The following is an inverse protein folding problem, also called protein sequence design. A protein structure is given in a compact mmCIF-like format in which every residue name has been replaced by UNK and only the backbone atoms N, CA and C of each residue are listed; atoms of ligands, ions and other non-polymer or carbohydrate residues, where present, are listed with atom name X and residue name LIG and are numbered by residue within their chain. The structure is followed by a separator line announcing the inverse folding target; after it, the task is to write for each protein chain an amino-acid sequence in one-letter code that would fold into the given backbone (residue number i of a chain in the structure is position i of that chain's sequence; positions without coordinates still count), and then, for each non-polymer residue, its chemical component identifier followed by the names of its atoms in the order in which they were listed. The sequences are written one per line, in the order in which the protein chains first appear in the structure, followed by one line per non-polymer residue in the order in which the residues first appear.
data_IF_527739123566
#
_entry.id   IF_527739123566
#
_cell.length_a   1.000
_cell.length_b   1.000
_cell.length_c   1.000
_cell.angle_alpha   90.00
_cell.angle_beta   90.00
_cell.angle_gamma   90.00
#
_symmetry.space_group_name_H-M   'P 1'
#
loop_
_entity.id
_entity.type
_entity.pdbx_description
1 polymer ?
#
# COMPACT_ATOMS: atom_id res chain seq x y z
N UNK A 1 4.74 -17.51 -16.11
CA UNK A 1 4.55 -18.56 -15.06
C UNK A 1 2.79 -18.88 -14.92
N UNK A 2 2.62 -20.19 -14.76
CA UNK A 2 1.59 -20.11 -14.62
C UNK A 2 0.85 -20.28 -13.05
N UNK A 3 -0.27 -19.70 -12.87
CA UNK A 3 -0.98 -19.71 -11.58
C UNK A 3 -2.30 -20.61 -11.41
N UNK A 4 -2.78 -21.14 -10.19
CA UNK A 4 -3.60 -21.38 -9.69
C UNK A 4 -4.21 -20.32 -9.01
N UNK A 5 -5.78 -20.32 -9.52
CA UNK A 5 -6.80 -19.22 -8.93
C UNK A 5 -7.73 -20.05 -7.37
N UNK A 6 -7.12 -20.11 -6.26
CA UNK A 6 -8.30 -20.61 -5.44
C UNK A 6 -9.72 -19.19 -5.14
N UNK A 7 -10.50 -19.97 -4.92
CA UNK A 7 -11.83 -19.61 -4.08
C UNK A 7 -12.25 -20.46 -2.75
N UNK A 8 -11.84 -19.89 -1.85
CA UNK A 8 -12.74 -19.96 -0.69
C UNK A 8 -13.56 -19.42 -0.22
N UNK A 9 -14.44 -20.38 0.84
CA UNK A 9 -15.89 -20.32 1.37
C UNK A 9 -15.39 -20.26 2.93
N UNK A 10 -15.81 -19.21 3.45
CA UNK A 10 -15.69 -19.73 5.48
C UNK A 10 -17.52 -19.66 5.60
N UNK A 11 -17.48 -20.43 6.74
CA UNK A 11 -18.39 -20.40 7.25
C UNK A 11 -18.18 -20.84 9.09
N UNK A 12 -18.88 -19.96 10.37
CA UNK A 12 -19.01 -18.25 9.85
C UNK A 12 -18.03 -17.62 8.54
N UNK A 13 -18.49 -16.75 7.95
CA UNK A 13 -17.57 -15.09 7.51
C UNK A 13 -17.29 -14.24 7.97
N UNK A 14 -16.59 -13.09 7.68
CA UNK A 14 -16.31 -12.17 8.27
C UNK A 14 -14.94 -11.87 7.97
N UNK A 15 -14.60 -10.26 8.19
CA UNK A 15 -13.22 -10.03 7.43
C UNK A 15 -11.92 -11.04 8.13
N UNK A 16 -12.52 -10.46 9.48
CA UNK A 16 -11.68 -11.26 10.86
C UNK A 16 -10.77 -12.63 10.25
N UNK A 17 -11.83 -13.35 9.86
CA UNK A 17 -11.57 -14.98 9.49
C UNK A 17 -10.70 -14.78 8.18
N UNK A 18 -11.02 -14.04 7.00
CA UNK A 18 -10.30 -13.36 5.85
C UNK A 18 -9.38 -13.42 6.09
N UNK A 19 -8.52 -12.31 7.02
CA UNK A 19 -7.54 -11.58 7.46
C UNK A 19 -6.37 -13.16 8.07
N UNK A 20 -6.94 -13.43 9.11
CA UNK A 20 -6.51 -14.66 9.34
C UNK A 20 -5.72 -15.87 8.10
N UNK A 21 -7.08 -16.12 7.29
CA UNK A 21 -6.83 -17.11 5.94
C UNK A 21 -5.82 -16.38 4.88
N UNK A 22 -5.57 -15.31 5.24
CA UNK A 22 -4.54 -14.94 3.93
C UNK A 22 -3.41 -14.81 4.53
N UNK A 23 -2.96 -14.80 6.09
CA UNK A 23 -1.86 -14.55 6.59
C UNK A 23 -1.53 -16.44 6.46
N UNK A 24 -2.18 -17.65 6.82
CA UNK A 24 -2.04 -18.89 7.00
C UNK A 24 -1.83 -19.12 5.28
N UNK A 25 -2.52 -18.66 4.82
CA UNK A 25 -2.13 -18.68 2.99
C UNK A 25 -0.86 -18.65 2.44
N UNK A 26 -0.62 -17.71 2.67
CA UNK A 26 0.94 -16.63 3.00
C UNK A 26 1.90 -17.59 3.09
N UNK A 27 1.98 -18.32 4.68
CA UNK A 27 3.14 -18.96 4.90
C UNK A 27 2.92 -20.44 3.98
N UNK A 28 2.48 -21.15 3.17
CA UNK A 28 2.14 -22.25 2.39
C UNK A 28 2.72 -21.92 0.81
N UNK A 29 2.93 -20.28 0.74
CA UNK A 29 3.15 -19.92 -0.54
C UNK A 29 2.41 -18.78 -1.47
N UNK A 30 0.80 -18.83 -0.99
CA UNK A 30 0.02 -17.82 -1.59
C UNK A 30 0.75 -16.61 -1.64
N UNK A 31 0.59 -15.78 -2.65
CA UNK A 31 1.31 -14.45 -3.07
C UNK A 31 0.35 -13.37 -3.36
N UNK A 32 -0.97 -13.68 -3.44
CA UNK A 32 -1.99 -12.47 -3.78
C UNK A 32 -3.14 -13.01 -3.41
N UNK A 33 -3.92 -11.69 -2.79
CA UNK A 33 -4.86 -12.06 -2.24
C UNK A 33 -6.42 -10.74 -2.53
N UNK A 34 -7.68 -11.78 -2.96
CA UNK A 34 -8.72 -10.56 -3.44
C UNK A 34 -9.73 -11.27 -2.94
N UNK A 35 -10.58 -9.98 -1.84
CA UNK A 35 -11.64 -9.57 -1.25
C UNK A 35 -13.11 -9.66 -2.35
N UNK A 36 -13.79 -10.86 -2.85
CA UNK A 36 -14.77 -10.82 -3.51
C UNK A 36 -16.29 -10.12 -2.74
N UNK A 37 -16.26 -10.36 -1.77
CA UNK A 37 -17.29 -9.49 -0.93
C UNK A 37 -17.65 -8.21 -1.40
N UNK A 38 -18.73 -7.80 -1.35
CA UNK A 38 -19.35 -6.11 -2.01
C UNK A 38 -18.72 -5.20 -1.70
N UNK A 39 -18.26 -4.52 -2.04
CA UNK A 39 -17.61 -3.26 -1.98
C UNK A 39 -18.67 -2.48 -2.51
N UNK A 40 -19.65 -2.74 -2.62
CA UNK A 40 -20.85 -1.65 -3.61
C UNK A 40 -21.86 -1.33 -2.09
N UNK A 41 -21.41 -1.08 -0.91
CA UNK A 41 -22.20 -0.44 -0.02
C UNK A 41 -21.64 0.63 0.17
N UNK A 42 -21.98 1.96 0.20
CA UNK A 42 -21.77 3.17 0.49
C UNK A 42 -21.52 3.11 2.24
N UNK A 43 -20.64 3.21 3.13
CA UNK A 43 -20.55 3.25 4.75
C UNK A 43 -21.79 4.06 5.06
N UNK A 44 -23.26 3.50 5.12
CA UNK A 44 -23.68 4.31 5.55
C UNK A 44 -23.72 4.88 7.07
N UNK A 45 -23.46 6.36 7.26
CA UNK A 45 -22.79 7.07 8.70
C UNK A 45 -23.10 6.28 9.57
N UNK A 46 -22.35 6.28 11.15
CA UNK A 46 -22.61 5.56 12.24
C UNK A 46 -24.16 6.52 12.53
N UNK A 47 -25.01 5.67 12.72
CA UNK A 47 -26.06 6.06 13.21
C UNK A 47 -25.80 6.30 14.71
N UNK A 48 -26.03 7.05 15.35
CA UNK A 48 -25.85 7.53 16.94
C UNK A 48 -26.10 6.85 18.25
N UNK A 49 -26.48 5.64 17.87
CA UNK A 49 -27.73 4.39 18.21
C UNK A 49 -26.00 3.80 19.22
N UNK A 50 -26.13 3.96 20.29
CA UNK A 50 -24.46 3.50 21.06
C UNK A 50 -24.93 1.27 21.39
N UNK A 51 -26.29 1.46 20.56
CA UNK A 51 -26.70 -0.06 20.80
C UNK A 51 -26.50 -0.81 19.73
N UNK A 52 -25.95 -0.28 18.39
CA UNK A 52 -25.51 -1.04 17.22
C UNK A 52 -24.89 -1.42 17.29
N UNK A 53 -24.46 -3.21 16.87
CA UNK A 53 -23.86 -3.76 16.98
C UNK A 53 -22.68 -3.68 15.99
N UNK A 54 -21.37 -3.17 16.84
CA UNK A 54 -19.88 -3.02 16.62
C UNK A 54 -19.56 -3.58 15.33
N UNK A 55 -19.84 -4.66 14.78
CA UNK A 55 -19.75 -5.68 13.63
C UNK A 55 -21.22 -6.14 12.93
N UNK A 56 -20.79 -5.85 11.96
CA UNK A 56 -21.73 -6.02 10.33
C UNK A 56 -22.00 -7.43 10.23
N UNK A 57 -23.65 -8.07 10.42
CA UNK A 57 -23.59 -9.36 10.78
C UNK A 57 -22.45 -10.05 9.82
N UNK A 58 -22.26 -11.29 9.55
CA UNK A 58 -21.36 -12.30 8.62
C UNK A 58 -22.42 -12.43 7.41
N UNK A 59 -22.49 -12.15 6.63
CA UNK A 59 -22.64 -12.10 4.80
C UNK A 59 -22.90 -13.50 4.36
N UNK A 60 -24.01 -14.48 4.39
CA UNK A 60 -23.79 -15.91 4.58
C UNK A 60 -22.68 -16.54 3.46
N UNK A 61 -21.92 -15.55 2.52
CA UNK A 61 -21.67 -16.19 1.16
C UNK A 61 -20.65 -15.24 1.24
N UNK A 62 -19.49 -15.14 1.88
CA UNK A 62 -18.35 -14.05 1.37
C UNK A 62 -17.80 -15.09 0.98
N UNK A 63 -16.89 -15.16 -0.13
CA UNK A 63 -16.58 -15.66 -1.45
C UNK A 63 -14.87 -14.73 -1.16
N UNK A 64 -13.74 -15.52 -1.13
CA UNK A 64 -12.12 -15.17 -1.02
C UNK A 64 -11.55 -15.85 -1.98
N UNK A 65 -10.48 -15.29 -2.78
CA UNK A 65 -10.01 -15.76 -3.90
C UNK A 65 -8.24 -15.30 -3.48
N UNK A 66 -7.50 -16.23 -4.07
CA UNK A 66 -6.27 -16.54 -3.13
C UNK A 66 -5.50 -17.04 -4.52
N UNK A 67 -4.37 -17.22 -4.62
CA UNK A 67 -3.27 -17.01 -6.16
C UNK A 67 -2.33 -17.91 -5.79
N UNK A 68 -1.29 -18.81 -6.47
CA UNK A 68 -0.17 -19.58 -6.13
C UNK A 68 0.14 -19.66 -7.31
N UNK A 69 1.22 -19.81 -7.54
CA UNK A 69 2.37 -20.33 -8.58
C UNK A 69 2.14 -21.61 -8.67
N UNK A 70 1.82 -22.59 -9.58
CA UNK A 70 1.88 -23.66 -9.48
C UNK A 70 2.87 -24.66 -9.60
N UNK A 71 3.91 -24.49 -9.55
CA UNK A 71 5.46 -25.05 -9.13
C UNK A 71 5.54 -25.15 -7.78
N UNK A 72 4.59 -24.19 -7.30
CA UNK A 72 4.94 -24.00 -5.58
C UNK A 72 3.70 -24.40 -4.91
N UNK A 73 2.81 -25.19 -5.24
CA UNK A 73 0.79 -25.46 -4.91
C UNK A 73 1.65 -26.58 -4.85
N UNK A 74 1.60 -26.99 -2.99
CA UNK A 74 1.58 -28.52 -2.38
C UNK A 74 0.17 -28.65 -1.98
N UNK A 75 -0.63 -29.92 -2.38
CA UNK A 75 -1.68 -29.66 -2.23
C UNK A 75 -1.93 -30.59 0.27
N UNK A 76 -0.70 -31.40 -0.16
CA UNK A 76 -0.49 -31.86 1.49
C UNK A 76 -0.19 -29.97 2.48
N UNK A 77 0.60 -29.53 1.55
CA UNK A 77 0.60 -28.40 2.82
C UNK A 77 -0.55 -27.61 3.00
N UNK A 78 -1.00 -27.68 1.45
CA UNK A 78 -2.33 -26.93 2.25
C UNK A 78 -3.63 -27.16 3.11
N UNK A 79 -3.57 -28.28 2.93
CA UNK A 79 -5.15 -29.36 3.44
C UNK A 79 -4.18 -29.32 4.97
N UNK A 80 -3.21 -29.78 5.72
CA UNK A 80 -2.45 -29.47 6.74
C UNK A 80 -2.74 -27.94 7.56
N UNK A 81 -2.62 -26.87 6.21
CA UNK A 81 -2.81 -25.54 7.23
C UNK A 81 -4.33 -24.95 7.47
N UNK A 82 -5.04 -25.87 6.36
CA UNK A 82 -6.86 -25.65 6.72
C UNK A 82 -7.37 -26.61 8.00
N UNK A 83 -6.35 -27.55 7.93
CA UNK A 83 -6.87 -28.17 9.17
C UNK A 83 -6.26 -27.91 10.67
N UNK A 84 -4.98 -27.19 10.63
CA UNK A 84 -4.62 -26.38 11.90
C UNK A 84 -4.82 -25.10 11.98
N UNK A 85 -5.94 -24.31 11.14
CA UNK A 85 -6.85 -23.34 10.90
C UNK A 85 -6.63 -21.96 12.55
N UNK A 86 -6.56 -21.59 12.99
CA UNK A 86 -6.59 -21.28 14.51
C UNK A 86 -7.79 -20.74 14.99
N UNK A 87 -8.78 -20.27 14.16
CA UNK A 87 -10.34 -20.32 14.86
C UNK A 87 -10.66 -21.04 14.75
N UNK A 88 -11.43 -21.45 16.10
CA UNK A 88 -12.28 -22.92 16.08
C UNK A 88 -13.57 -22.61 15.58
N UNK A 89 -13.96 -23.87 15.01
CA UNK A 89 -15.51 -23.25 14.15
C UNK A 89 -15.73 -23.01 13.19
N UNK A 90 -14.43 -22.60 12.50
CA UNK A 90 -14.65 -22.22 11.13
C UNK A 90 -14.60 -23.23 10.07
N UNK A 91 -15.69 -23.65 9.41
CA UNK A 91 -15.54 -24.15 7.96
C UNK A 91 -15.10 -23.44 6.82
N UNK A 92 -14.29 -24.14 6.29
CA UNK A 92 -13.12 -24.04 4.92
C UNK A 92 -13.37 -24.95 3.89
N UNK A 93 -14.24 -24.56 2.84
CA UNK A 93 -14.10 -25.07 1.49
C UNK A 93 -13.46 -24.24 0.31
N UNK A 94 -12.89 -25.16 -0.31
CA UNK A 94 -12.34 -24.35 -1.34
C UNK A 94 -12.27 -25.03 -2.99
N UNK A 95 -12.58 -24.42 -3.81
CA UNK A 95 -12.22 -24.73 -5.25
C UNK A 95 -10.89 -24.03 -6.48
N UNK A 96 -10.64 -25.06 -7.09
CA UNK A 96 -9.28 -24.13 -7.59
C UNK A 96 -9.53 -24.82 -8.84
N UNK A 97 -9.13 -23.53 -10.36
CA UNK A 97 -8.80 -23.64 -11.32
C UNK A 97 -7.24 -23.33 -12.08
N UNK A 98 -7.17 -23.82 -13.17
CA UNK A 98 -5.88 -22.72 -13.85
C UNK A 98 -6.37 -21.64 -13.87
N UNK A 99 -5.24 -20.36 -13.25
CA UNK A 99 -5.37 -19.28 -13.73
C UNK A 99 -5.40 -19.05 -14.99
N UNK A 100 -6.35 -18.47 -15.92
CA UNK A 100 -6.35 -18.10 -17.70
C UNK A 100 -5.07 -17.34 -17.26
N UNK A 101 -4.63 -17.18 -18.26
CA UNK A 101 -3.21 -16.45 -18.49
C UNK A 101 -3.60 -14.96 -19.30
N UNK A 102 -4.10 -14.36 -18.23
CA UNK A 102 -4.72 -13.29 -17.58
C UNK A 102 -3.39 -12.10 -17.39
N UNK A 103 -3.18 -10.71 -18.31
CA UNK A 103 -2.56 -10.27 -18.27
C UNK A 103 -2.84 -9.58 -16.51
N UNK A 104 -2.72 -10.18 -15.46
CA UNK A 104 -3.22 -9.40 -14.31
C UNK A 104 -2.73 -7.89 -13.80
N UNK A 105 -1.54 -7.62 -14.25
CA UNK A 105 -1.40 -5.93 -14.47
C UNK A 105 -2.50 -5.60 -15.07
N UNK A 106 -2.85 -6.10 -16.01
CA UNK A 106 -4.20 -5.05 -17.13
C UNK A 106 -5.49 -5.12 -16.13
N UNK A 107 -6.05 -6.07 -15.64
CA UNK A 107 -7.30 -5.96 -14.95
C UNK A 107 -7.19 -5.58 -13.56
N UNK A 108 -6.08 -5.68 -12.92
CA UNK A 108 -6.00 -4.64 -11.64
C UNK A 108 -5.77 -3.25 -11.84
N UNK A 109 -5.13 -2.99 -13.15
CA UNK A 109 -4.85 -1.35 -13.24
C UNK A 109 -6.07 -0.89 -13.78
N UNK A 110 -7.43 -1.85 -14.43
CA UNK A 110 -8.63 -1.39 -14.59
C UNK A 110 -9.35 -1.09 -14.13
N UNK A 111 -9.60 -1.96 -12.64
CA UNK A 111 -10.33 -2.33 -12.03
C UNK A 111 -10.30 -1.85 -10.50
N UNK A 112 -8.97 -1.88 -10.28
CA UNK A 112 -8.32 -1.52 -8.66
C UNK A 112 -7.63 -0.36 -8.44
N UNK A 113 -7.23 0.20 -9.54
CA UNK A 113 -6.05 1.68 -9.08
C UNK A 113 -7.31 2.48 -10.31
N UNK A 114 -8.07 3.43 -9.47
CA UNK A 114 -8.93 4.57 -10.12
C UNK A 114 -8.21 6.04 -9.38
N UNK A 115 -8.50 7.18 -10.43
CA UNK A 115 -7.38 8.27 -9.91
C UNK A 115 -8.09 8.53 -8.69
N UNK A 116 -7.18 8.81 -7.54
CA UNK A 116 -6.91 9.12 -6.73
C UNK A 116 -7.05 11.06 -6.79
N UNK A 117 -8.26 11.78 -6.00
CA UNK A 117 -8.16 13.09 -5.65
C UNK A 117 -8.30 13.47 -4.13
N UNK A 118 -6.96 13.87 -3.80
CA UNK A 118 -6.83 14.24 -2.56
C UNK A 118 -6.81 15.58 -2.46
N UNK A 119 -8.07 16.21 -1.62
CA UNK A 119 -7.94 17.99 -1.07
C UNK A 119 -8.43 18.87 -2.19
N UNK A 120 -9.05 18.17 -3.41
CA UNK A 120 -9.22 18.75 -4.51
C UNK A 120 -8.10 19.38 -5.68
N UNK A 121 -6.62 19.19 -4.78
CA UNK A 121 -5.83 20.33 -5.01
C UNK A 121 -4.65 18.93 -5.59
N UNK A 122 -4.38 17.75 -5.21
CA UNK A 122 -3.91 16.95 -5.58
C UNK A 122 -4.33 15.50 -6.59
N UNK A 123 -4.21 15.34 -7.77
CA UNK A 123 -4.53 14.08 -8.44
C UNK A 123 -3.27 13.16 -8.47
N UNK A 124 -3.41 11.64 -7.86
CA UNK A 124 -2.52 10.81 -8.51
C UNK A 124 -3.29 10.03 -9.43
N UNK A 125 -2.75 9.66 -10.36
CA UNK A 125 -3.28 8.99 -11.53
C UNK A 125 -2.20 7.56 -12.40
N UNK A 126 -2.40 6.43 -12.84
CA UNK A 126 -1.52 5.71 -13.29
C UNK A 126 -1.37 6.14 -15.07
N UNK A 127 -0.04 5.89 -15.25
CA UNK A 127 -0.07 5.87 -16.58
C UNK A 127 -1.02 5.88 -17.93
N UNK A 128 -1.93 4.34 -17.50
CA UNK A 128 -2.88 3.75 -18.14
C UNK A 128 -4.38 5.00 -18.18
N UNK A 129 -4.43 5.32 -17.36
CA UNK A 129 -5.67 6.37 -17.13
C UNK A 129 -6.04 7.57 -18.30
N UNK A 130 -6.87 7.48 -19.31
CA UNK A 130 -7.05 8.36 -20.27
C UNK A 130 -7.90 9.47 -19.84
N UNK A 131 -8.67 9.54 -19.17
CA UNK A 131 -9.47 10.41 -18.73
C UNK A 131 -9.42 11.05 -17.03
N UNK A 132 -7.67 11.84 -16.31
CA UNK A 132 -7.56 12.03 -15.51
C UNK A 132 -8.14 13.23 -14.89
N UNK A 133 -8.77 13.69 -14.02
CA UNK A 133 -9.15 14.93 -13.73
C UNK A 133 -7.48 15.71 -13.07
N UNK A 134 -8.38 17.06 -13.24
CA UNK A 134 -6.84 18.02 -13.51
C UNK A 134 -6.87 18.97 -12.02
N UNK A 135 -5.55 18.95 -11.58
CA UNK A 135 -5.62 19.42 -10.32
C UNK A 135 -4.62 20.64 -10.45
N UNK A 136 -4.13 21.23 -8.90
CA UNK A 136 -2.92 21.87 -9.06
C UNK A 136 -1.90 21.14 -9.20
N UNK A 137 -1.70 19.95 -8.11
CA UNK A 137 -0.42 18.77 -8.55
C UNK A 137 -1.22 17.99 -9.02
N UNK A 138 -0.47 17.37 -9.90
CA UNK A 138 -0.83 15.88 -11.02
C UNK A 138 0.06 15.03 -10.59
N UNK A 139 0.33 14.11 -10.33
CA UNK A 139 0.84 12.89 -10.15
C UNK A 139 0.48 12.14 -10.97
N UNK A 140 1.50 11.77 -11.60
CA UNK A 140 1.60 10.24 -12.70
C UNK A 140 2.10 9.11 -12.24
N UNK A 141 1.95 8.28 -11.82
CA UNK A 141 2.71 6.63 -11.67
C UNK A 141 2.64 5.53 -12.23
N UNK A 142 3.64 4.60 -12.62
CA UNK A 142 3.45 3.45 -12.85
C UNK A 142 3.73 2.56 -11.31
N UNK A 143 2.49 1.89 -11.04
CA UNK A 143 2.19 1.41 -9.62
C UNK A 143 3.19 0.08 -9.62
N UNK A 144 3.33 -0.23 -10.64
CA UNK A 144 3.91 -1.74 -10.71
C UNK A 144 3.22 -2.67 -8.74
N UNK A 145 4.03 -3.41 -8.72
CA UNK A 145 3.92 -4.24 -7.29
C UNK A 145 4.54 -3.25 -6.26
N UNK A 146 4.66 -1.92 -6.06
CA UNK A 146 5.42 -0.89 -5.52
C UNK A 146 4.12 -1.07 -4.38
N UNK A 147 4.69 -0.34 -2.75
CA UNK A 147 2.92 0.28 -2.28
C UNK A 147 3.47 1.77 -2.08
N UNK A 148 2.13 2.18 -2.12
CA UNK A 148 2.61 3.75 -1.90
C UNK A 148 1.82 4.30 -3.53
N UNK A 149 0.83 3.57 -3.52
CA UNK A 149 -0.90 4.04 -4.72
C UNK A 149 -1.43 5.63 -4.49
N UNK A 150 -1.16 5.84 -3.41
CA UNK A 150 -1.98 7.02 -2.71
C UNK A 150 -3.83 6.42 -2.03
N UNK A 151 -3.83 4.89 -2.30
CA UNK A 151 -4.79 4.49 -1.64
C UNK A 151 -5.43 4.14 -0.70
N UNK A 152 -3.99 3.94 0.29
CA UNK A 152 -4.31 3.84 1.70
C UNK A 152 -4.38 5.04 2.24
N UNK A 153 -5.41 5.06 3.62
CA UNK A 153 -5.71 6.10 4.35
C UNK A 153 -4.37 7.44 5.02
N UNK A 154 -3.68 6.30 5.20
CA UNK A 154 -2.19 7.10 5.97
C UNK A 154 -1.96 7.87 4.69
N UNK A 155 -1.30 7.21 3.84
CA UNK A 155 -0.74 8.04 2.27
C UNK A 155 -1.11 9.50 2.33
N UNK A 156 -2.91 8.97 2.17
CA UNK A 156 -3.98 10.21 1.68
C UNK A 156 -3.50 11.39 2.90
N UNK A 157 -3.64 11.18 3.92
CA UNK A 157 -3.57 11.81 5.22
C UNK A 157 -1.83 12.42 4.92
N UNK A 158 -0.80 12.12 4.70
CA UNK A 158 0.32 12.71 4.27
C UNK A 158 0.38 13.26 3.11
N UNK A 159 -0.10 13.16 1.89
CA UNK A 159 -0.54 13.75 1.07
C UNK A 159 -1.37 15.51 1.38
N UNK A 160 -2.20 15.16 2.19
CA UNK A 160 -3.26 15.92 2.61
C UNK A 160 -2.04 17.09 3.61
N UNK A 161 -1.69 16.44 4.29
CA UNK A 161 -0.49 17.19 4.94
C UNK A 161 0.81 17.99 4.19
N UNK A 162 1.26 17.60 3.47
CA UNK A 162 2.48 18.00 2.75
C UNK A 162 1.29 19.04 1.84
N UNK A 163 0.24 19.12 1.85
CA UNK A 163 -0.66 20.04 0.89
C UNK A 163 -1.20 21.26 1.50
N UNK A 164 -1.05 21.03 3.04
CA UNK A 164 -1.78 21.91 3.74
C UNK A 164 0.14 22.92 4.70
N UNK A 165 1.31 22.48 4.61
CA UNK A 165 2.26 23.12 5.06
C UNK A 165 3.20 23.83 4.61
N UNK A 166 3.83 24.31 4.50
CA UNK A 166 4.68 25.08 3.45
C UNK A 166 6.00 24.27 3.47
N UNK A 167 6.31 23.70 1.84
CA UNK A 167 7.39 22.46 1.48
C UNK A 167 8.15 23.51 0.81
N UNK A 168 8.55 25.22 0.76
CA UNK A 168 9.60 25.97 -0.02
C UNK A 168 10.72 26.29 0.73
N UNK A 169 11.90 25.58 -0.09
CA UNK A 169 13.42 25.12 0.27
C UNK A 169 13.69 24.13 1.61
N UNK A 170 13.06 23.52 1.97
CA UNK A 170 12.87 22.50 3.07
C UNK A 170 13.42 21.40 2.10
N UNK A 171 14.55 20.76 3.08
CA UNK A 171 15.03 19.21 2.77
C UNK A 171 14.16 18.40 3.58
N UNK A 172 14.20 17.33 2.22
CA UNK A 172 13.31 16.35 3.31
C UNK A 172 13.54 14.92 3.01
N UNK A 173 13.13 14.08 4.11
CA UNK A 173 13.21 12.64 4.11
C UNK A 173 12.16 11.77 3.70
N UNK A 174 11.63 11.36 2.71
CA UNK A 174 10.57 10.55 2.51
C UNK A 174 11.51 8.89 2.64
N UNK A 175 10.96 8.41 3.93
CA UNK A 175 11.86 6.72 4.56
C UNK A 175 10.71 5.79 4.09
N UNK A 176 10.65 4.39 3.62
CA UNK A 176 10.10 3.67 3.36
C UNK A 176 9.18 4.37 1.48
N UNK A 177 9.86 4.87 0.62
CA UNK A 177 9.79 5.63 -0.16
C UNK A 177 8.42 5.22 -0.85
N UNK A 178 8.84 4.29 -1.34
CA UNK A 178 7.95 3.33 -2.12
C UNK A 178 7.69 3.42 -3.55
N UNK A 179 6.70 4.24 -4.13
CA UNK A 179 6.61 4.75 -5.39
C UNK A 179 6.88 6.34 -5.57
N UNK A 180 7.53 6.76 -4.17
CA UNK A 180 8.18 7.97 -3.85
C UNK A 180 7.13 9.42 -3.77
N UNK A 181 5.81 8.96 -3.93
CA UNK A 181 4.65 10.32 -4.24
C UNK A 181 4.79 11.29 -3.51
N UNK A 182 5.39 10.99 -1.77
CA UNK A 182 5.55 12.08 -0.88
C UNK A 182 6.66 12.86 -1.80
N UNK A 183 7.88 12.17 -1.70
CA UNK A 183 8.89 13.37 -2.00
C UNK A 183 8.63 14.17 -3.09
N UNK A 184 7.86 13.33 -4.01
CA UNK A 184 7.50 13.97 -5.45
C UNK A 184 6.34 15.25 -4.95
N UNK A 185 5.62 15.01 -4.35
CA UNK A 185 4.61 16.24 -4.09
C UNK A 185 5.38 17.23 -3.52
N UNK A 186 6.19 16.77 -2.33
CA UNK A 186 6.99 17.62 -1.46
C UNK A 186 7.76 18.99 -2.70
N UNK A 187 8.80 17.96 -3.93
CA UNK A 187 9.00 18.61 -4.79
C UNK A 187 8.83 19.60 -5.28
N UNK A 188 7.32 19.00 -5.93
CA UNK A 188 6.19 19.63 -6.41
C UNK A 188 5.82 21.20 -6.32
N UNK A 189 6.01 20.87 -4.23
CA UNK A 189 5.47 22.12 -3.38
C UNK A 189 6.50 23.18 -3.29
N UNK A 190 7.90 23.27 -3.53
CA UNK A 190 9.28 23.79 -3.33
C UNK A 190 9.95 23.08 -2.37
N UNK A 191 10.06 22.13 -1.92
CA UNK A 191 11.07 21.27 -1.05
C UNK A 191 12.51 21.33 -1.95
N UNK A 192 13.26 21.98 -1.65
CA UNK A 192 14.45 22.10 -2.14
C UNK A 192 15.30 21.15 -2.60
N UNK A 193 15.10 20.34 -1.98
CA UNK A 193 15.55 18.44 -1.97
C UNK A 193 15.09 17.67 -1.15
N UNK A 194 14.64 16.16 -1.80
CA UNK A 194 14.47 14.98 -0.84
C UNK A 194 15.68 14.05 -0.95
N UNK A 195 15.64 13.42 -0.08
CA UNK A 195 15.81 11.91 -0.01
C UNK A 195 15.12 11.36 0.13
N UNK A 196 15.03 10.31 -0.74
CA UNK A 196 13.87 9.25 -0.66
C UNK A 196 14.78 8.13 -0.50
N UNK A 197 14.31 6.69 0.35
CA UNK A 197 15.19 5.49 1.06
C UNK A 197 13.94 4.34 1.25
N UNK A 198 14.20 3.53 0.43
CA UNK A 198 13.91 2.05 0.44
C UNK A 198 14.30 1.11 0.76
N UNK A 199 14.36 0.25 1.20
CA UNK A 199 14.83 -1.52 1.62
C UNK A 199 15.22 -2.25 0.21
N UNK A 200 13.85 -2.01 -0.41
CA UNK A 200 13.25 -2.91 -1.81
C UNK A 200 13.71 -2.42 -2.91
N UNK A 201 14.87 -3.25 -3.62
CA UNK A 201 15.29 -2.58 -4.98
C UNK A 201 14.37 -2.48 -5.79
N UNK A 202 12.47 -2.68 -6.02
CA UNK A 202 12.21 -3.07 -6.61
C UNK A 202 11.29 -1.55 -6.63
N UNK A 203 11.07 -0.85 -5.11
CA UNK A 203 10.56 0.10 -4.71
C UNK A 203 11.89 1.53 -5.06
N UNK A 204 12.78 1.07 -4.94
CA UNK A 204 14.01 1.91 -5.87
C UNK A 204 13.93 2.05 -7.01
N UNK A 205 13.98 1.14 -7.85
CA UNK A 205 13.58 1.43 -9.61
C UNK A 205 12.13 2.28 -9.53
N UNK A 206 11.20 1.64 -9.29
CA UNK A 206 9.68 2.38 -9.62
C UNK A 206 9.89 4.00 -9.49
N UNK A 207 10.71 4.00 -8.08
CA UNK A 207 10.58 5.45 -7.55
C UNK A 207 11.73 6.19 -8.80
N UNK A 208 12.74 5.90 -9.27
CA UNK A 208 13.34 6.94 -10.11
C UNK A 208 12.37 6.57 -11.45
N UNK A 209 11.90 5.61 -11.70
CA UNK A 209 11.03 5.96 -12.80
C UNK A 209 9.93 7.11 -12.86
N UNK A 210 9.06 7.07 -11.83
CA UNK A 210 7.76 7.96 -11.38
C UNK A 210 8.60 9.36 -10.97
N UNK A 211 9.91 9.55 -10.80
CA UNK A 211 10.33 10.79 -10.66
C UNK A 211 10.32 11.36 -11.70
N UNK A 212 11.23 10.74 -12.75
CA UNK A 212 11.44 10.76 -14.34
C UNK A 212 10.69 10.80 -15.11
N UNK A 213 9.04 10.02 -14.56
CA UNK A 213 7.71 10.27 -15.32
C UNK A 213 7.26 11.87 -14.73
N UNK A 214 7.44 12.39 -13.74
CA UNK A 214 6.89 13.62 -13.28
C UNK A 214 7.83 14.89 -13.58
N UNK A 215 8.85 14.81 -14.24
CA UNK A 215 9.74 15.85 -14.48
C UNK A 215 10.13 16.46 -13.29
N UNK A 216 10.09 15.78 -12.29
CA UNK A 216 10.99 16.38 -11.09
C UNK A 216 12.09 16.07 -11.21
N UNK A 217 12.77 17.06 -10.38
CA UNK A 217 14.54 16.93 -9.81
C UNK A 217 14.67 16.85 -8.37
N UNK A 218 16.18 16.85 -8.10
CA UNK A 218 16.70 16.95 -6.80
C UNK A 218 15.92 15.88 -5.92
N UNK A 219 15.66 14.83 -6.31
CA UNK A 219 14.87 13.43 -5.78
C UNK A 219 16.39 12.66 -5.15
N UNK A 220 17.11 12.50 -4.82
CA UNK A 220 18.33 11.24 -4.67
C UNK A 220 17.43 9.66 -3.96
N UNK A 221 17.05 8.67 -4.53
CA UNK A 221 16.93 7.11 -4.09
C UNK A 221 17.53 7.00 -4.08
N UNK A 222 17.61 6.16 -2.57
CA UNK A 222 18.37 4.78 -2.00
C UNK A 222 18.01 3.65 -1.67
N UNK A 223 18.99 2.65 -1.97
CA UNK A 223 18.49 1.28 -1.63
C UNK A 223 19.04 1.14 -0.03
N UNK A 224 18.53 1.31 0.73
CA UNK A 224 18.70 0.81 2.14
C UNK A 224 17.95 1.04 3.23
N UNK A 225 18.13 0.61 4.47
CA UNK A 225 17.50 1.31 5.16
C UNK A 225 17.79 2.63 6.65
N UNK A 226 17.31 2.67 7.68
CA UNK A 226 17.69 4.12 8.12
C UNK A 226 19.27 4.34 8.37
N UNK A 227 19.97 3.28 8.75
CA UNK A 227 21.48 3.47 8.84
C UNK A 227 22.27 4.34 7.97
N UNK A 228 21.36 3.94 6.71
CA UNK A 228 22.32 4.63 5.36
C UNK A 228 22.19 6.38 5.29
N UNK A 229 21.70 6.50 6.44
CA UNK A 229 21.31 8.06 6.92
C UNK A 229 22.49 8.94 7.57
N UNK A 230 23.88 8.21 8.33
CA UNK A 230 24.60 8.51 8.56
C UNK A 230 25.72 9.94 8.20
N UNK A 231 25.19 10.13 6.71
CA UNK A 231 26.06 10.98 5.76
C UNK A 231 24.67 12.05 5.07
N UNK A 232 23.94 11.80 5.39
CA UNK A 232 22.91 12.71 4.73
C UNK A 232 21.76 13.68 5.91
N UNK A 233 21.21 14.56 5.43
CA UNK A 233 20.87 15.64 5.87
C UNK A 233 21.49 16.77 6.08
N UNK A 234 21.51 17.90 7.17
CA UNK A 234 20.01 18.02 8.26
C UNK A 234 18.73 18.11 7.65
N UNK A 235 17.87 17.44 7.53
CA UNK A 235 16.10 17.38 7.33
C UNK A 235 15.56 18.47 8.00
N UNK A 236 14.62 18.91 7.07
CA UNK A 236 13.94 19.72 7.85
C UNK A 236 12.29 18.96 8.17
N UNK A 237 12.22 18.02 7.37
CA UNK A 237 10.83 16.90 7.14
C UNK A 237 11.32 15.49 6.75
N UNK A 238 10.77 15.03 7.95
CA UNK A 238 11.10 13.25 7.74
C UNK A 238 9.65 12.51 7.39
N UNK A 239 9.74 11.88 6.63
CA UNK A 239 7.68 11.16 6.40
C UNK A 239 8.51 10.00 6.22
N UNK A 240 7.37 9.50 6.70
CA UNK A 240 7.94 7.29 7.32
C UNK A 240 6.46 7.22 7.18
N UNK A 241 5.90 6.93 6.67
CA UNK A 241 4.62 5.78 6.14
C UNK A 241 4.85 4.15 6.09
N UNK A 242 5.64 4.33 7.13
CA UNK A 242 6.14 2.60 7.33
C UNK A 242 5.19 2.08 8.63
N UNK A 243 5.90 0.94 8.72
CA UNK A 243 5.45 -0.01 10.11
C UNK A 243 5.72 0.34 11.46
N UNK A 244 5.29 0.68 12.59
CA UNK A 244 5.17 1.56 13.30
C UNK A 244 6.49 0.69 14.12
N UNK A 245 6.45 -0.54 14.24
CA UNK A 245 7.54 -0.91 15.10
C UNK A 245 9.00 -0.55 14.22
N UNK A 246 8.90 -0.46 12.85
CA UNK A 246 10.12 -0.30 12.44
C UNK A 246 10.34 1.33 12.88
N UNK A 247 9.25 2.01 12.88
CA UNK A 247 9.26 3.28 12.86
C UNK A 247 10.13 3.68 14.24
N UNK A 248 9.27 2.86 15.36
CA UNK A 248 9.87 3.66 17.07
C UNK A 248 11.43 3.03 16.83
N UNK A 249 12.06 1.51 16.24
CA UNK A 249 13.58 1.36 15.89
C UNK A 249 14.56 2.52 15.49
N UNK A 250 13.74 3.01 14.48
CA UNK A 250 14.42 3.88 13.62
C UNK A 250 14.52 5.08 14.15
N UNK A 251 13.72 5.78 14.59
CA UNK A 251 13.81 7.55 15.37
C UNK A 251 15.10 7.59 16.15
N UNK A 252 16.04 6.76 16.31
CA UNK A 252 17.54 6.97 17.08
C UNK A 252 18.68 7.10 15.41
N UNK A 253 17.64 7.18 14.23
CA UNK A 253 18.53 7.71 12.82
C UNK A 253 17.76 8.80 12.47
N UNK A 254 17.17 9.10 12.82
CA UNK A 254 16.06 10.11 11.93
C UNK A 254 16.17 11.39 12.77
N UNK A 255 16.64 11.36 14.31
CA UNK A 255 16.42 12.45 15.57
C UNK A 255 17.77 13.39 15.17
N UNK A 256 18.95 12.86 15.10
CA UNK A 256 20.39 13.11 14.89
C UNK A 256 20.62 13.92 13.56
N UNK A 257 19.65 13.62 12.61
CA UNK A 257 19.68 14.02 11.32
C UNK A 257 18.57 14.92 11.09
N UNK A 258 17.88 15.55 11.66
CA UNK A 258 16.82 16.80 11.78
C UNK A 258 17.45 17.97 12.09
N UNK A 259 16.81 19.22 11.68
CA UNK A 259 17.20 20.36 12.18
C UNK A 259 16.87 20.69 13.50
N UNK A 260 16.98 21.59 14.27
CA UNK A 260 16.15 22.35 14.99
C UNK A 260 14.83 22.99 14.35
N UNK A 261 13.60 22.29 15.25
CA UNK A 261 12.20 22.86 15.00
C UNK A 261 12.11 21.85 13.51
N UNK A 262 12.70 20.77 13.17
CA UNK A 262 11.83 20.01 12.36
C UNK A 262 10.98 19.12 12.65
N UNK A 263 10.36 18.28 11.95
CA UNK A 263 8.56 17.52 11.97
C UNK A 263 9.19 16.42 10.99
N UNK A 264 8.09 15.24 12.23
CA UNK A 264 7.87 13.97 11.16
C UNK A 264 6.96 13.89 11.77
N UNK A 265 6.28 12.95 10.17
CA UNK A 265 4.83 12.78 9.63
C UNK A 265 5.11 11.06 10.00
N UNK A 266 3.87 10.65 10.70
CA UNK A 266 4.46 9.15 10.83
C UNK A 266 2.75 8.57 11.10
#
# INVERSE_FOLDING_TARGET
MKYLEFTFTTAPGGEAVQDVLSAVLAEIGFDSFVHTGSLDLPRQARTDDPEAPIFAEPSANDSYKAYIQQDLYDEEALKQALLDFPIPGVEIRYEHVEAEDKNWNEEWEKHYFQPLVVGDRCVIAGTFHKNVPQAEYNITINPQMSFGTGHHATTSQMIQRILDDDMEGREVLDMGCGTSILAILARMRGAKHCVAVDVDEWCVKNSQDNIALNHVDNIDVFLGDASCLASKGPFDLVIANINRNILLNDLQYYVPRMKEGAYIYM
#
